data_IF_274124975365
#
_entry.id   IF_274124975365
#
_cell.length_a   1.000
_cell.length_b   1.000
_cell.length_c   1.000
_cell.angle_alpha   90.00
_cell.angle_beta   90.00
_cell.angle_gamma   90.00
#
_symmetry.space_group_name_H-M   'P 1'
#
loop_
_entity.id
_entity.type
_entity.pdbx_description
1 polymer ?
#
# COMPACT_ATOMS: atom_id res chain seq x y z
N UNK A 1 -22.53 20.62 -4.86
CA UNK A 1 -21.92 19.65 -5.30
C UNK A 1 -23.07 19.38 -6.57
N UNK A 2 -21.92 19.30 -7.56
CA UNK A 2 -22.10 18.72 -8.35
C UNK A 2 -22.38 16.97 -8.82
N UNK A 3 -23.61 16.39 -8.46
CA UNK A 3 -23.41 15.05 -8.09
C UNK A 3 -23.93 14.56 -9.99
N UNK A 4 -23.19 13.32 -10.54
CA UNK A 4 -23.93 12.74 -11.42
C UNK A 4 -24.82 11.88 -11.50
N UNK A 5 -26.45 11.64 -12.11
CA UNK A 5 -27.24 10.94 -11.95
C UNK A 5 -27.34 10.13 -12.71
N UNK A 6 -27.04 9.02 -12.61
CA UNK A 6 -27.72 7.71 -13.52
C UNK A 6 -29.53 7.61 -13.73
N UNK A 7 -29.79 7.47 -14.41
CA UNK A 7 -31.47 7.08 -14.39
C UNK A 7 -31.75 5.80 -15.19
N UNK A 8 -32.44 5.22 -14.73
CA UNK A 8 -33.18 3.97 -14.98
C UNK A 8 -34.73 3.86 -15.26
N UNK A 9 -35.14 4.19 -16.42
CA UNK A 9 -36.86 4.22 -16.60
C UNK A 9 -36.95 3.19 -16.79
N UNK A 10 -38.27 2.76 -16.78
CA UNK A 10 -38.63 1.50 -16.66
C UNK A 10 -40.72 2.02 -17.41
N UNK A 11 -40.93 1.25 -18.60
CA UNK A 11 -42.15 1.15 -19.61
C UNK A 11 -43.15 0.93 -18.39
N UNK A 12 -44.06 1.08 -18.30
CA UNK A 12 -45.60 1.04 -17.68
C UNK A 12 -45.43 -0.84 -17.99
N UNK A 13 -45.62 -0.87 -19.18
CA UNK A 13 -45.39 -2.21 -20.14
C UNK A 13 -45.00 -3.30 -19.22
N UNK A 14 -43.49 -2.80 -18.97
CA UNK A 14 -42.04 -3.70 -18.66
C UNK A 14 -42.89 -4.08 -17.41
N UNK A 15 -43.10 -2.69 -16.45
CA UNK A 15 -43.45 -2.44 -14.86
C UNK A 15 -44.39 -3.77 -14.73
N UNK A 16 -45.91 -3.81 -15.61
CA UNK A 16 -46.05 -4.65 -15.02
C UNK A 16 -46.15 -6.02 -15.53
N UNK A 17 -44.94 -6.44 -16.37
CA UNK A 17 -44.57 -7.75 -16.52
C UNK A 17 -43.80 -8.15 -15.27
N UNK A 18 -43.10 -6.88 -14.80
CA UNK A 18 -42.41 -7.39 -13.83
C UNK A 18 -43.09 -7.30 -12.21
N UNK A 19 -44.12 -7.19 -12.08
CA UNK A 19 -44.77 -7.18 -10.90
C UNK A 19 -45.12 -8.72 -10.57
N UNK A 20 -45.58 -9.57 -12.16
CA UNK A 20 -45.51 -10.67 -11.91
C UNK A 20 -44.54 -11.70 -11.30
N UNK A 21 -43.41 -11.40 -11.08
CA UNK A 21 -41.91 -11.79 -11.22
C UNK A 21 -41.76 -11.98 -9.29
N UNK A 22 -41.96 -10.45 -8.78
CA UNK A 22 -41.42 -10.20 -7.54
C UNK A 22 -42.32 -11.16 -6.72
N UNK A 23 -43.24 -11.29 -6.66
CA UNK A 23 -44.10 -12.27 -5.81
C UNK A 23 -43.52 -13.98 -5.73
N UNK A 24 -42.39 -14.00 -6.52
CA UNK A 24 -41.61 -15.50 -6.61
C UNK A 24 -40.30 -15.12 -6.24
N UNK A 25 -40.06 -14.28 -5.46
CA UNK A 25 -38.57 -14.27 -4.96
C UNK A 25 -37.57 -13.32 -6.30
N UNK A 26 -37.96 -13.15 -7.09
CA UNK A 26 -37.01 -11.90 -7.93
C UNK A 26 -37.06 -10.92 -7.65
N UNK A 27 -35.85 -10.37 -7.91
CA UNK A 27 -35.31 -8.65 -7.81
C UNK A 27 -34.56 -8.39 -8.36
N UNK A 28 -34.63 -7.03 -9.00
CA UNK A 28 -34.14 -6.21 -9.60
C UNK A 28 -33.22 -5.53 -9.46
N UNK A 29 -31.56 -6.09 -10.30
CA UNK A 29 -30.18 -5.85 -9.85
C UNK A 29 -29.88 -4.55 -11.08
N UNK A 30 -29.82 -3.24 -10.04
CA UNK A 30 -29.05 -2.00 -11.25
C UNK A 30 -27.83 -2.55 -10.26
N UNK A 31 -26.40 -2.54 -11.16
CA UNK A 31 -24.91 -2.54 -11.04
C UNK A 31 -24.16 -1.88 -12.01
N UNK A 32 -23.49 -0.83 -11.07
CA UNK A 32 -22.92 -0.32 -12.53
C UNK A 32 -21.16 0.02 -11.59
N UNK A 33 -20.15 0.43 -12.45
CA UNK A 33 -18.89 0.81 -12.15
C UNK A 33 -18.32 2.01 -12.63
N UNK A 34 -18.32 2.98 -11.44
CA UNK A 34 -17.81 4.42 -11.21
C UNK A 34 -16.45 4.68 -10.86
N UNK A 35 -15.82 5.79 -11.58
CA UNK A 35 -14.26 6.19 -11.41
C UNK A 35 -14.12 7.32 -10.29
N UNK A 36 -13.91 6.97 -8.81
CA UNK A 36 -13.38 8.51 -8.12
C UNK A 36 -12.33 9.27 -9.06
N UNK A 37 -12.93 10.51 -9.13
CA UNK A 37 -11.83 11.99 -9.75
C UNK A 37 -11.07 12.78 -8.67
N UNK A 38 -10.30 13.40 -8.87
CA UNK A 38 -9.55 14.33 -8.16
C UNK A 38 -10.08 15.61 -7.39
N UNK A 39 -11.38 15.20 -7.84
CA UNK A 39 -12.21 16.36 -6.94
C UNK A 39 -12.93 16.39 -5.72
N UNK A 40 -12.64 14.39 -5.89
CA UNK A 40 -13.06 13.88 -4.70
C UNK A 40 -11.95 14.13 -3.42
N UNK A 41 -12.55 14.81 -2.31
CA UNK A 41 -11.63 15.26 -0.94
C UNK A 41 -11.16 14.22 -0.11
N UNK A 42 -12.72 14.36 0.58
CA UNK A 42 -12.35 13.49 1.63
C UNK A 42 -13.53 12.54 1.60
N UNK A 43 -14.79 12.45 0.76
CA UNK A 43 -15.82 11.27 0.81
C UNK A 43 -16.57 10.72 -0.51
N UNK A 44 -16.99 10.20 -1.09
CA UNK A 44 -17.54 9.37 -1.93
C UNK A 44 -18.87 9.04 -1.78
N UNK A 45 -19.82 9.85 -1.83
CA UNK A 45 -21.61 9.06 -1.34
C UNK A 45 -21.98 8.84 -2.59
N UNK A 46 -22.96 7.84 -2.57
CA UNK A 46 -24.11 7.01 -3.70
C UNK A 46 -25.65 7.35 -2.99
N UNK A 47 -26.25 7.85 -3.33
CA UNK A 47 -27.72 7.89 -3.14
C UNK A 47 -28.44 7.02 -3.86
N UNK A 48 -29.70 5.94 -3.77
CA UNK A 48 -30.50 5.45 -4.71
C UNK A 48 -31.50 6.28 -4.17
N UNK A 49 -32.76 6.30 -4.99
CA UNK A 49 -33.97 7.31 -5.25
C UNK A 49 -34.73 6.19 -6.23
N UNK A 50 -35.75 5.73 -6.04
CA UNK A 50 -36.76 5.39 -6.53
C UNK A 50 -38.25 6.23 -6.69
N UNK A 51 -38.49 6.95 -7.51
CA UNK A 51 -39.80 7.72 -7.61
C UNK A 51 -40.63 7.84 -7.05
N UNK A 52 -41.57 6.11 -6.63
CA UNK A 52 -42.22 5.35 -6.10
C UNK A 52 -41.99 5.39 -5.05
N UNK A 53 -41.02 5.89 -4.22
CA UNK A 53 -40.56 5.71 -3.34
C UNK A 53 -40.89 6.94 -2.24
N UNK A 54 -41.17 7.74 -1.23
CA UNK A 54 -40.78 8.95 -0.73
C UNK A 54 -39.22 9.41 -0.30
N UNK A 55 -38.36 7.81 0.72
CA UNK A 55 -37.67 8.10 1.23
C UNK A 55 -36.20 7.61 0.05
N UNK A 56 -35.05 7.75 0.54
CA UNK A 56 -33.88 7.62 -0.41
C UNK A 56 -33.53 6.35 0.36
N UNK A 57 -33.04 5.16 -0.02
CA UNK A 57 -33.27 3.89 0.23
C UNK A 57 -31.80 3.17 0.70
N UNK A 58 -30.56 3.53 0.37
CA UNK A 58 -29.73 2.99 0.48
C UNK A 58 -28.40 4.34 0.15
N UNK A 59 -27.59 4.36 1.19
CA UNK A 59 -26.09 4.89 0.69
C UNK A 59 -25.40 4.35 1.21
N UNK A 60 -24.32 4.09 0.05
CA UNK A 60 -22.96 4.39 0.26
C UNK A 60 -22.55 5.26 0.46
N UNK A 61 -21.49 5.24 1.56
CA UNK A 61 -20.65 6.42 1.62
C UNK A 61 -19.10 5.47 2.14
N UNK A 62 -18.05 6.06 1.50
CA UNK A 62 -16.51 6.04 1.66
C UNK A 62 -15.99 7.04 2.34
N UNK A 63 -14.70 6.90 3.27
CA UNK A 63 -13.79 7.91 3.43
C UNK A 63 -13.05 7.71 2.79
N UNK A 64 -12.28 8.45 2.30
CA UNK A 64 -10.98 8.69 1.88
C UNK A 64 -9.58 8.53 2.48
N UNK A 65 -8.81 8.73 2.49
CA UNK A 65 -7.32 8.60 3.39
C UNK A 65 -6.44 9.05 2.04
N UNK A 66 -5.02 9.69 3.21
CA UNK A 66 -4.27 9.71 2.37
C UNK A 66 -3.11 9.14 3.35
N UNK A 67 -1.89 8.53 2.37
CA UNK A 67 -0.52 7.57 2.88
C UNK A 67 0.42 9.05 2.17
N UNK A 68 1.08 8.63 3.66
CA UNK A 68 2.79 9.48 3.40
C UNK A 68 3.94 8.98 3.49
N UNK A 69 4.78 9.32 2.99
CA UNK A 69 6.24 8.70 3.85
C UNK A 69 6.94 9.86 3.47
N UNK A 70 8.34 9.37 3.69
CA UNK A 70 9.61 10.47 3.39
C UNK A 70 10.69 9.48 2.97
N UNK A 71 11.10 9.83 2.00
CA UNK A 71 12.23 8.94 0.86
C UNK A 71 13.50 9.52 1.48
N UNK A 72 14.47 8.56 2.01
CA UNK A 72 15.55 9.05 2.76
C UNK A 72 16.86 7.87 2.09
N UNK A 73 18.39 8.68 2.43
CA UNK A 73 19.63 7.49 2.43
C UNK A 73 19.76 7.03 4.02
N UNK A 74 20.41 6.61 3.46
CA UNK A 74 20.69 5.76 5.51
C UNK A 74 21.38 6.59 6.51
N UNK A 75 21.50 8.01 6.24
CA UNK A 75 21.56 9.51 7.17
C UNK A 75 20.57 9.99 7.86
N UNK A 76 19.31 9.18 6.78
CA UNK A 76 17.86 9.82 7.10
C UNK A 76 17.81 11.05 6.00
N UNK A 77 18.71 11.38 5.46
CA UNK A 77 19.08 12.59 4.47
C UNK A 77 17.42 12.33 3.38
N UNK A 78 16.57 13.14 3.08
CA UNK A 78 15.80 13.39 2.18
C UNK A 78 16.28 13.39 1.02
N UNK A 79 15.98 12.52 -0.21
CA UNK A 79 15.97 12.33 -1.49
C UNK A 79 14.70 12.63 -2.51
N UNK A 80 15.25 13.47 -3.55
CA UNK A 80 14.85 13.95 -4.67
C UNK A 80 14.33 12.56 -5.33
N UNK A 81 13.36 12.92 -6.44
CA UNK A 81 13.17 11.89 -7.68
C UNK A 81 13.05 10.34 -7.69
N UNK A 82 13.06 10.07 -6.59
CA UNK A 82 12.57 8.69 -6.76
C UNK A 82 11.09 8.21 -7.27
N UNK A 83 10.71 7.60 -7.82
CA UNK A 83 9.31 7.37 -8.24
C UNK A 83 8.43 5.58 -7.24
N UNK A 84 7.43 6.24 -7.47
CA UNK A 84 6.89 4.82 -7.03
C UNK A 84 5.31 4.65 -7.54
N UNK A 85 5.20 3.05 -7.85
CA UNK A 85 3.85 2.70 -8.14
C UNK A 85 3.19 2.68 -6.87
N UNK A 86 1.74 2.67 -7.14
CA UNK A 86 0.75 1.97 -6.35
C UNK A 86 -0.52 1.29 -6.72
N UNK A 87 -0.87 -0.43 -6.29
CA UNK A 87 -1.59 -0.87 -6.56
C UNK A 87 -2.51 -1.52 -5.25
N UNK A 88 -4.13 -1.34 -5.48
CA UNK A 88 -4.37 -2.04 -5.18
C UNK A 88 -5.04 -3.45 -4.79
N UNK A 89 -4.50 -4.47 -3.63
CA UNK A 89 -4.82 -5.49 -3.74
C UNK A 89 -6.94 -5.91 -4.12
N UNK A 90 -7.43 -4.99 -4.25
CA UNK A 90 -8.39 -5.41 -5.32
C UNK A 90 -9.16 -4.36 -5.91
N UNK A 91 -9.14 -4.21 -7.13
CA UNK A 91 -9.13 -3.32 -8.03
C UNK A 91 -10.56 -3.03 -8.03
N UNK A 92 -10.88 -3.21 -7.77
CA UNK A 92 -12.88 -3.46 -8.07
C UNK A 92 -13.49 -2.66 -7.14
N UNK A 93 -12.71 -2.34 -5.91
CA UNK A 93 -13.40 -0.86 -5.09
C UNK A 93 -12.91 0.11 -5.27
N UNK A 94 -13.62 1.11 -4.69
CA UNK A 94 -13.55 2.53 -5.00
C UNK A 94 -11.98 2.99 -3.94
N UNK A 95 -10.86 2.55 -4.98
CA UNK A 95 -9.90 2.22 -4.64
C UNK A 95 -8.49 3.37 -5.00
N UNK A 96 -8.84 3.23 -6.39
CA UNK A 96 -7.81 3.80 -7.03
C UNK A 96 -8.02 4.10 -8.90
N UNK A 97 -9.08 4.92 -9.62
CA UNK A 97 -9.11 4.89 -10.55
C UNK A 97 -7.65 4.20 -12.17
N UNK A 98 -7.85 3.19 -12.67
CA UNK A 98 -6.73 3.56 -13.67
C UNK A 98 -6.56 4.87 -14.01
N UNK A 99 -5.44 5.40 -14.06
CA UNK A 99 -4.80 6.95 -14.47
C UNK A 99 -4.42 7.37 -13.51
N UNK A 100 -4.59 6.58 -11.95
CA UNK A 100 -4.82 7.57 -10.79
C UNK A 100 -4.57 9.10 -10.51
N UNK A 101 -5.39 10.10 -10.63
CA UNK A 101 -5.60 11.30 -10.64
C UNK A 101 -5.74 11.79 -9.74
N UNK A 102 -5.69 11.95 -8.59
CA UNK A 102 -6.09 13.03 -7.18
C UNK A 102 -4.92 13.67 -6.90
N UNK A 103 -5.22 14.88 -7.94
CA UNK A 103 -4.43 15.97 -7.74
C UNK A 103 -2.78 16.14 -7.06
N UNK A 104 -2.18 14.88 -7.81
CA UNK A 104 -0.92 14.00 -6.47
C UNK A 104 -0.14 15.31 -6.89
N UNK A 105 0.06 16.10 -5.82
CA UNK A 105 0.85 16.90 -5.41
C UNK A 105 2.88 16.70 -5.76
N UNK A 106 2.77 15.37 -5.48
CA UNK A 106 4.18 14.35 -5.75
C UNK A 106 3.89 14.05 -7.29
N UNK A 107 4.30 14.54 -8.08
CA UNK A 107 4.15 14.39 -9.49
C UNK A 107 4.57 15.53 -10.63
N UNK A 108 5.47 14.50 -11.62
CA UNK A 108 5.89 15.33 -12.69
C UNK A 108 5.72 14.43 -14.24
N UNK A 109 6.15 15.10 -15.14
CA UNK A 109 5.99 14.38 -16.32
C UNK A 109 6.80 13.35 -16.78
N UNK A 110 7.39 12.68 -16.15
CA UNK A 110 7.78 11.28 -15.83
C UNK A 110 7.15 10.47 -15.07
N UNK A 111 6.66 10.63 -14.18
CA UNK A 111 5.28 9.67 -13.15
C UNK A 111 4.31 9.09 -13.99
N UNK A 112 4.05 7.59 -14.35
CA UNK A 112 3.09 6.98 -14.90
C UNK A 112 1.80 7.29 -14.05
N UNK A 113 0.52 6.71 -14.47
CA UNK A 113 -0.79 7.53 -13.60
C UNK A 113 -0.99 7.02 -12.88
N UNK A 114 -0.39 5.69 -12.35
CA UNK A 114 -0.38 5.16 -10.61
C UNK A 114 1.05 5.34 -10.18
N UNK A 115 1.89 6.44 -10.07
CA UNK A 115 2.71 6.64 -10.11
C UNK A 115 2.57 7.95 -9.07
N UNK A 116 3.80 8.43 -8.15
CA UNK A 116 3.69 9.40 -7.40
C UNK A 116 5.64 9.87 -7.52
N UNK A 117 5.98 10.83 -7.42
CA UNK A 117 7.44 11.18 -7.19
C UNK A 117 8.18 12.12 -6.05
N UNK A 118 9.43 11.23 -5.16
CA UNK A 118 9.60 11.95 -4.16
C UNK A 118 9.79 13.45 -4.39
N UNK A 119 9.81 14.01 -3.88
CA UNK A 119 10.01 16.15 -3.81
C UNK A 119 11.30 16.18 -3.11
N UNK A 120 11.61 17.50 -2.94
CA UNK A 120 13.07 17.47 -2.83
C UNK A 120 13.18 17.94 -1.16
N UNK A 121 11.81 17.58 -0.53
CA UNK A 121 11.93 17.19 1.02
C UNK A 121 12.19 15.73 1.39
N UNK A 122 11.77 14.71 -0.03
CA UNK A 122 11.70 13.64 0.31
C UNK A 122 9.97 13.11 0.61
N UNK A 123 9.64 14.11 0.27
CA UNK A 123 7.78 13.53 0.91
C UNK A 123 7.60 12.69 -0.34
N UNK A 124 6.70 11.86 -0.11
CA UNK A 124 5.88 10.71 -1.11
C UNK A 124 4.52 10.72 -0.71
N UNK A 125 3.43 11.16 -1.45
CA UNK A 125 2.00 11.21 -0.78
C UNK A 125 1.54 10.34 -1.70
N UNK A 126 0.22 9.63 -1.60
CA UNK A 126 -1.00 9.00 -1.95
C UNK A 126 -2.32 9.39 -1.27
N UNK A 127 -2.52 10.57 -2.07
CA UNK A 127 -4.48 11.45 -1.75
C UNK A 127 -5.27 10.19 -2.12
N UNK A 128 -6.52 10.20 -1.58
CA UNK A 128 -7.74 9.70 -2.38
C UNK A 128 -7.39 8.19 -1.79
N UNK A 129 -7.04 7.35 -1.08
CA UNK A 129 -7.07 5.87 -1.27
C UNK A 129 -8.42 5.52 -0.07
N UNK A 130 -9.20 4.86 -0.83
CA UNK A 130 -10.20 3.81 0.25
C UNK A 130 -10.00 3.64 1.52
N UNK A 131 -10.64 3.81 2.66
CA UNK A 131 -10.66 3.04 3.92
C UNK A 131 -11.36 1.62 3.92
N UNK A 132 -10.66 0.66 3.99
CA UNK A 132 -11.72 -1.05 4.14
C UNK A 132 -10.33 -1.64 4.58
N UNK A 133 -11.02 -2.88 5.70
CA UNK A 133 -10.34 -3.39 6.53
C UNK A 133 -9.57 -4.35 5.64
N UNK A 134 -10.41 -5.13 4.34
CA UNK A 134 -10.22 -5.89 3.45
C UNK A 134 -9.45 -5.29 2.56
N UNK A 135 -8.83 -4.55 2.05
CA UNK A 135 -8.21 -3.95 1.11
C UNK A 135 -6.83 -3.56 1.50
N UNK A 136 -5.82 -3.92 1.02
CA UNK A 136 -4.43 -3.15 0.89
C UNK A 136 -3.90 -2.45 0.02
N UNK A 137 -2.83 -1.69 0.20
CA UNK A 137 -1.91 -0.99 -1.11
C UNK A 137 -0.61 -1.67 -1.25
N UNK A 138 0.04 -2.20 -1.92
CA UNK A 138 1.03 -2.57 -2.62
C UNK A 138 1.82 -1.13 -2.90
N UNK A 139 2.75 -0.59 -2.60
CA UNK A 139 3.96 0.68 -3.11
C UNK A 139 5.16 -0.33 -3.75
N UNK A 140 5.56 0.27 -5.02
CA UNK A 140 6.67 -0.11 -5.58
C UNK A 140 7.58 0.99 -5.89
N UNK A 141 9.10 0.63 -5.98
CA UNK A 141 9.30 1.88 -6.21
C UNK A 141 10.39 1.34 -7.72
N UNK A 142 9.58 1.95 -8.93
CA UNK A 142 10.00 2.18 -10.07
C UNK A 142 11.19 2.74 -10.20
N UNK A 143 11.79 3.65 -9.80
CA UNK A 143 12.98 4.24 -10.32
C UNK A 143 13.76 4.63 -8.83
N UNK A 144 14.65 4.09 -8.61
CA UNK A 144 15.62 4.92 -7.86
C UNK A 144 15.95 6.72 -7.55
N UNK A 145 16.21 7.55 -6.96
CA UNK A 145 16.37 8.37 -7.17
C UNK A 145 18.57 8.44 -7.44
N UNK A 146 19.06 9.17 -8.09
CA UNK A 146 20.21 9.84 -8.64
C UNK A 146 21.27 8.97 -8.04
N UNK A 147 22.21 8.35 -8.56
CA UNK A 147 22.98 7.26 -7.58
C UNK A 147 23.16 6.71 -6.73
N UNK A 148 21.55 5.76 -6.44
CA UNK A 148 21.02 4.49 -5.71
C UNK A 148 20.73 3.87 -6.45
N UNK A 149 20.84 2.42 -5.81
CA UNK A 149 20.43 1.06 -7.18
C UNK A 149 19.45 0.85 -6.58
N UNK A 150 18.60 0.59 -7.92
CA UNK A 150 16.56 0.33 -7.99
C UNK A 150 16.86 -1.63 -7.53
N UNK A 151 16.48 -1.18 -6.58
CA UNK A 151 15.77 -2.69 -5.89
C UNK A 151 14.88 -3.69 -5.90
N UNK A 152 14.05 -2.67 -6.56
CA UNK A 152 12.40 -3.14 -6.96
C UNK A 152 12.03 -3.46 -5.11
N UNK A 153 12.31 -1.97 -4.29
CA UNK A 153 11.39 -2.18 -3.10
C UNK A 153 10.34 -2.62 -3.48
N UNK A 154 9.42 -2.84 -2.35
CA UNK A 154 8.10 -2.77 -2.73
C UNK A 154 7.53 -3.21 -0.96
N UNK A 155 6.59 -2.35 -0.60
CA UNK A 155 5.89 -2.69 0.75
C UNK A 155 4.27 -2.31 0.37
N UNK A 156 3.86 -2.89 1.59
CA UNK A 156 2.35 -3.27 1.55
C UNK A 156 1.83 -2.39 2.92
N UNK A 157 0.98 -1.40 2.83
CA UNK A 157 -0.15 -0.77 3.67
C UNK A 157 -1.56 -1.44 3.96
N UNK A 158 -1.73 -1.28 4.52
CA UNK A 158 -3.11 -1.38 5.18
C UNK A 158 -3.63 0.04 5.82
N UNK A 159 -4.70 0.38 5.53
CA UNK A 159 -5.41 1.86 5.64
C UNK A 159 -6.59 1.33 6.38
N UNK A 160 -7.22 1.57 7.97
CA UNK A 160 -8.06 0.69 8.69
C UNK A 160 -9.02 2.21 8.51
N UNK A 161 -10.30 1.63 8.69
CA UNK A 161 -11.64 2.16 8.68
C UNK A 161 -11.92 3.31 10.31
N UNK A 162 -11.11 3.26 11.34
CA UNK A 162 -10.87 4.05 12.22
C UNK A 162 -9.69 4.77 12.18
N UNK A 163 -9.70 6.48 11.86
CA UNK A 163 -9.00 7.58 12.00
C UNK A 163 -7.94 6.91 11.18
N UNK A 164 -7.75 6.80 10.08
CA UNK A 164 -6.42 7.03 9.03
C UNK A 164 -5.42 6.18 9.58
N UNK A 165 -5.18 4.92 9.81
CA UNK A 165 -4.33 4.56 10.04
C UNK A 165 -3.99 3.49 9.07
N UNK A 166 -2.60 4.31 8.88
CA UNK A 166 -1.84 3.36 8.02
C UNK A 166 -0.60 2.59 8.64
N UNK A 167 -1.35 1.01 8.41
CA UNK A 167 -0.21 0.17 9.01
C UNK A 167 0.79 -0.63 8.21
N UNK A 168 2.11 -0.52 8.93
CA UNK A 168 3.19 -1.18 8.10
C UNK A 168 2.87 -2.66 7.88
N UNK A 169 2.57 -3.30 7.37
CA UNK A 169 2.88 -5.24 7.43
C UNK A 169 4.48 -4.90 7.61
N UNK A 170 5.44 -5.33 8.57
CA UNK A 170 6.44 -5.57 8.84
C UNK A 170 6.66 -6.98 8.45
N UNK A 171 7.12 -7.33 7.62
CA UNK A 171 7.30 -8.86 7.38
C UNK A 171 7.95 -9.12 6.15
N UNK A 172 9.22 -9.99 6.14
CA UNK A 172 10.11 -10.19 4.94
C UNK A 172 9.23 -10.37 3.32
N UNK A 173 8.13 -10.53 3.87
CA UNK A 173 7.05 -10.50 2.32
C UNK A 173 6.93 -9.58 1.88
N UNK A 174 6.80 -8.16 2.84
CA UNK A 174 6.17 -6.83 2.21
C UNK A 174 7.55 -5.84 2.42
N UNK A 175 8.66 -6.22 3.21
CA UNK A 175 9.63 -5.62 3.09
C UNK A 175 11.14 -6.12 2.98
N UNK A 176 11.33 -7.00 1.85
CA UNK A 176 12.56 -7.78 1.57
C UNK A 176 13.64 -7.29 1.89
N UNK A 177 13.94 -6.80 1.97
CA UNK A 177 15.11 -5.73 2.14
C UNK A 177 15.18 -5.15 3.82
N UNK A 178 14.09 -4.73 4.28
CA UNK A 178 14.05 -3.89 5.32
C UNK A 178 14.29 -2.11 5.31
N UNK A 179 14.33 -1.86 4.53
CA UNK A 179 14.41 -0.73 4.03
C UNK A 179 13.18 0.72 4.72
N UNK A 180 12.12 -0.38 4.98
CA UNK A 180 11.00 0.76 5.12
C UNK A 180 10.88 1.09 6.85
N UNK A 181 10.91 1.81 7.35
CA UNK A 181 10.91 2.00 9.26
C UNK A 181 9.86 2.99 9.55
N UNK A 182 9.10 2.74 10.09
CA UNK A 182 8.37 3.24 10.65
C UNK A 182 8.98 4.23 12.00
N UNK A 183 8.99 5.76 11.67
CA UNK A 183 9.50 6.55 12.70
C UNK A 183 8.71 6.29 14.11
N UNK A 184 7.21 6.27 14.48
CA UNK A 184 7.19 5.92 15.34
C UNK A 184 6.18 4.72 15.48
N UNK A 185 6.59 3.54 15.44
CA UNK A 185 4.94 2.58 15.08
C UNK A 185 4.36 2.77 16.52
N UNK A 186 2.66 2.77 15.80
CA UNK A 186 1.66 3.48 17.03
C UNK A 186 0.52 2.45 16.91
N UNK A 187 0.14 1.58 17.50
CA UNK A 187 -1.08 0.62 17.43
C UNK A 187 -2.58 1.78 17.18
N UNK A 188 -2.28 2.86 17.69
CA UNK A 188 -3.49 4.02 17.58
C UNK A 188 -3.42 5.16 16.82
N UNK A 189 -1.93 5.68 16.36
CA UNK A 189 -2.07 6.54 15.25
C UNK A 189 -1.71 6.92 14.14
N UNK A 190 -1.58 7.31 13.00
CA UNK A 190 -1.08 6.97 11.78
C UNK A 190 0.90 6.66 11.61
N UNK A 191 1.74 5.81 11.16
CA UNK A 191 2.53 5.42 11.16
C UNK A 191 3.48 6.81 10.55
N UNK A 192 4.49 7.57 10.65
CA UNK A 192 5.05 7.90 9.92
C UNK A 192 6.17 6.91 9.41
N UNK A 193 6.30 7.06 8.22
CA UNK A 193 7.08 6.30 7.23
C UNK A 193 8.63 6.53 6.61
N UNK A 194 9.77 5.98 6.94
CA UNK A 194 10.78 6.53 6.22
C UNK A 194 11.38 5.02 5.06
N UNK A 195 11.57 5.45 3.70
CA UNK A 195 11.32 4.60 2.78
C UNK A 195 13.21 4.51 2.39
N UNK A 196 14.05 3.71 3.10
CA UNK A 196 15.21 4.09 2.49
C UNK A 196 16.28 3.50 1.18
N UNK A 197 17.19 4.43 0.57
CA UNK A 197 17.73 3.51 -0.64
C UNK A 197 18.82 3.77 -0.12
N UNK A 198 19.84 2.85 -0.62
CA UNK A 198 21.30 2.53 -0.44
C UNK A 198 22.00 2.67 -1.73
N UNK A 199 22.86 2.68 -1.51
CA UNK A 199 24.19 2.86 -3.13
C UNK A 199 24.48 2.27 -3.31
N UNK A 200 24.70 0.27 -2.53
CA UNK A 200 24.73 -0.60 -3.01
C UNK A 200 23.98 -2.03 -2.18
N UNK A 201 24.40 -2.70 -2.45
CA UNK A 201 24.08 -4.39 -1.44
C UNK A 201 24.21 -4.45 -0.48
N UNK A 202 25.74 -3.91 -0.63
CA UNK A 202 26.83 -4.09 1.01
C UNK A 202 25.98 -2.74 2.16
N UNK A 203 25.14 -2.28 1.76
CA UNK A 203 24.61 -1.30 2.43
C UNK A 203 23.48 -1.57 3.16
N UNK A 204 22.73 -3.28 2.64
CA UNK A 204 21.55 -3.71 2.88
C UNK A 204 21.47 -3.75 4.50
N UNK A 205 20.75 -3.49 5.39
CA UNK A 205 20.57 -4.35 7.01
C UNK A 205 20.67 -5.62 6.66
N UNK A 206 21.83 -6.57 7.41
CA UNK A 206 21.99 -7.77 7.29
C UNK A 206 20.48 -8.41 8.02
N UNK A 207 19.15 -8.10 7.33
CA UNK A 207 18.23 -8.73 8.34
C UNK A 207 18.26 -10.42 8.13
N UNK A 208 18.00 -10.75 9.28
CA UNK A 208 17.32 -12.11 9.21
C UNK A 208 18.27 -13.23 8.99
N UNK A 209 18.12 -13.54 7.49
CA UNK A 209 18.29 -15.26 6.37
C UNK A 209 19.58 -14.95 6.47
N UNK A 210 20.56 -14.01 5.70
CA UNK A 210 21.92 -14.08 5.36
C UNK A 210 22.57 -13.76 6.64
N UNK A 211 22.53 -12.82 7.34
CA UNK A 211 22.93 -12.82 8.45
C UNK A 211 23.50 -14.06 9.57
N UNK A 212 22.29 -14.91 9.73
CA UNK A 212 22.21 -15.94 10.76
C UNK A 212 23.11 -17.27 9.75
N UNK A 213 22.97 -17.36 8.19
CA UNK A 213 23.74 -18.20 7.28
C UNK A 213 25.13 -18.25 7.64
N UNK A 214 25.46 -16.38 7.47
CA UNK A 214 27.18 -16.24 7.66
C UNK A 214 27.38 -16.43 9.37
N UNK A 215 26.51 -16.27 10.42
CA UNK A 215 26.58 -16.75 11.64
C UNK A 215 26.93 -17.96 11.75
N UNK A 216 26.21 -18.95 11.20
CA UNK A 216 26.34 -20.67 11.24
C UNK A 216 27.77 -21.28 10.89
N UNK A 217 28.01 -20.33 9.50
CA UNK A 217 29.14 -20.37 8.69
C UNK A 217 30.20 -20.31 9.37
N UNK A 218 30.51 -19.11 10.24
CA UNK A 218 31.72 -18.85 10.86
C UNK A 218 31.49 -19.71 12.31
N UNK A 219 30.52 -20.07 13.22
CA UNK A 219 30.09 -20.85 14.67
C UNK A 219 30.79 -22.06 13.44
N UNK A 220 30.52 -22.71 12.76
CA UNK A 220 30.70 -24.17 12.47
C UNK A 220 32.58 -24.07 11.89
N UNK A 221 33.22 -23.32 11.36
CA UNK A 221 34.72 -22.66 11.47
C UNK A 221 35.31 -22.93 12.61
N UNK A 222 34.64 -21.80 13.22
CA UNK A 222 35.45 -21.76 14.57
C UNK A 222 35.09 -23.14 15.71
N UNK A 223 34.17 -23.85 15.32
CA UNK A 223 33.49 -25.55 16.19
C UNK A 223 34.81 -26.26 15.76
N UNK A 224 35.14 -26.14 14.56
CA UNK A 224 35.86 -27.37 14.15
C UNK A 224 37.52 -26.70 14.43
N UNK A 225 37.84 -25.45 14.31
CA UNK A 225 38.79 -24.97 15.04
C UNK A 225 39.58 -25.03 16.49
N UNK A 226 38.17 -25.11 17.61
CA UNK A 226 38.11 -25.25 18.83
C UNK A 226 38.56 -26.99 19.20
N UNK A 227 37.74 -27.48 18.37
CA UNK A 227 38.09 -29.23 18.59
C UNK A 227 39.37 -29.78 17.76
N UNK A 228 40.00 -29.12 16.80
CA UNK A 228 41.41 -29.83 17.21
C UNK A 228 42.36 -29.00 18.05
N UNK A 229 42.40 -27.93 18.42
CA UNK A 229 43.23 -27.12 19.46
C UNK A 229 42.98 -28.23 20.94
N UNK A 230 41.37 -28.44 21.28
CA UNK A 230 41.45 -29.56 22.31
C UNK A 230 42.03 -30.98 22.61
N UNK A 231 41.87 -31.51 21.03
CA UNK A 231 42.38 -32.55 21.14
C UNK A 231 44.01 -32.52 20.86
N UNK A 232 45.11 -31.31 20.40
CA UNK A 232 45.90 -31.15 20.22
C UNK A 232 46.51 -31.11 21.94
N UNK A 233 46.08 -30.25 22.15
CA UNK A 233 46.07 -29.87 23.91
C UNK A 233 46.10 -31.20 24.51
N UNK A 234 45.54 -32.06 24.76
CA UNK A 234 44.95 -33.37 25.15
C UNK A 234 46.11 -34.27 25.10
N UNK A 235 46.99 -33.80 24.04
CA UNK A 235 47.98 -34.64 23.37
C UNK A 235 49.22 -34.56 24.20
N UNK A 236 49.46 -33.28 24.17
CA UNK A 236 50.65 -32.42 24.99
C UNK A 236 50.31 -32.35 26.29
N UNK A 237 49.29 -32.27 27.25
CA UNK A 237 49.48 -32.56 28.16
C UNK A 237 49.31 -34.26 29.22
N UNK A 238 49.41 -34.63 28.13
CA UNK A 238 49.71 -35.96 28.61
C UNK A 238 51.71 -36.66 28.43
N UNK A 239 52.50 -35.63 29.17
CA UNK A 239 53.62 -36.31 29.19
C UNK A 239 53.92 -36.25 30.82
#
# INVERSE_FOLDING_TARGET
MTGHTITVQFTKNTLAKWQNYIGRGYAMRVSYDAVVTSDATTQVDNEFYMSTLTDKKKYAHSVLASLTFKKVDASDKPLAGARFKIESSNRNQLVLPSGYANANTNRDASCDPDEAISKADGTVTFDGLAQNPDVSYKITEMAAPNGYITLGLSFVVNISNQGAKVVFGDSPTSDPYGLVKPTSPDTDVSNELTVENVHSIAQLPFTGGAGIAFMVVIAALLGTAGVIVVVRSRRNATV
#
